data_IF_781193140089
#
_entry.id   IF_781193140089
#
_cell.length_a   1.000
_cell.length_b   1.000
_cell.length_c   1.000
_cell.angle_alpha   90.00
_cell.angle_beta   90.00
_cell.angle_gamma   90.00
#
_symmetry.space_group_name_H-M   'P 1'
#
loop_
_entity.id
_entity.type
_entity.pdbx_description
1 polymer ?
#
# COMPACT_ATOMS: atom_id res chain seq x y z
N UNK A 1 12.28 -4.53 8.67
CA UNK A 1 10.82 -3.78 8.92
C UNK A 1 10.20 -2.95 8.65
N UNK A 2 9.45 -2.29 9.64
CA UNK A 2 9.14 -0.90 9.92
C UNK A 2 9.17 0.32 8.56
N UNK A 3 11.37 0.44 8.76
CA UNK A 3 11.30 1.38 7.89
C UNK A 3 11.26 1.13 6.16
N UNK A 4 11.72 -0.24 6.15
CA UNK A 4 11.24 -0.69 4.49
C UNK A 4 9.90 -1.09 3.95
N UNK A 5 8.76 -1.09 5.27
CA UNK A 5 7.60 -1.01 4.58
C UNK A 5 7.14 0.69 4.57
N UNK A 6 7.81 1.82 5.10
CA UNK A 6 6.96 2.63 4.86
C UNK A 6 8.21 3.37 3.38
N UNK A 7 9.34 2.71 3.26
CA UNK A 7 9.88 3.06 1.80
C UNK A 7 9.27 2.66 0.79
N UNK A 8 8.42 1.25 0.90
CA UNK A 8 7.63 0.76 -0.36
C UNK A 8 6.61 1.56 -0.47
N UNK A 9 5.89 1.85 0.41
CA UNK A 9 4.93 3.06 0.72
C UNK A 9 4.93 4.10 -0.27
N UNK A 10 6.29 4.52 -0.15
CA UNK A 10 6.54 5.96 -0.52
C UNK A 10 6.98 5.97 -2.26
N UNK A 11 7.47 4.80 -2.49
CA UNK A 11 7.63 4.22 -3.97
C UNK A 11 6.86 3.86 -4.70
N UNK A 12 5.42 3.68 -4.00
CA UNK A 12 4.00 3.20 -4.38
C UNK A 12 3.38 4.40 -4.95
N UNK A 13 3.64 5.78 -4.22
CA UNK A 13 3.28 7.06 -4.57
C UNK A 13 3.81 7.64 -5.88
N UNK A 14 4.98 7.35 -6.02
CA UNK A 14 6.12 7.30 -7.04
C UNK A 14 5.26 7.09 -8.01
N UNK A 15 4.92 5.55 -8.31
CA UNK A 15 4.27 5.10 -9.37
C UNK A 15 2.92 5.74 -9.54
N UNK A 16 2.33 6.84 -8.65
CA UNK A 16 0.86 7.38 -9.39
C UNK A 16 1.04 8.86 -10.01
N UNK A 17 0.78 8.72 -11.10
CA UNK A 17 0.08 9.48 -12.26
C UNK A 17 -0.80 9.18 -13.55
N UNK A 18 -1.28 9.97 -13.79
CA UNK A 18 -2.19 10.00 -14.61
C UNK A 18 -1.33 9.10 -16.27
N UNK A 19 -2.27 7.79 -16.41
CA UNK A 19 -2.12 7.14 -17.67
C UNK A 19 -0.98 5.91 -17.00
N UNK A 20 -0.80 5.83 -16.03
CA UNK A 20 0.16 4.89 -15.41
C UNK A 20 -1.24 4.06 -14.54
N UNK A 21 -0.72 2.49 -14.29
CA UNK A 21 -1.84 1.44 -14.05
C UNK A 21 -1.82 1.24 -12.69
N UNK A 22 -3.18 0.80 -11.74
CA UNK A 22 -2.63 0.34 -10.67
C UNK A 22 -1.47 -1.00 -10.51
N UNK A 23 -1.52 -2.15 -11.33
CA UNK A 23 -0.88 -2.70 -11.20
C UNK A 23 0.70 -2.11 -11.18
N UNK A 24 1.25 -1.35 -11.67
CA UNK A 24 2.54 -0.03 -11.37
C UNK A 24 2.66 -0.35 -9.94
N UNK A 25 1.58 0.39 -9.15
CA UNK A 25 1.60 0.79 -7.99
C UNK A 25 2.25 -0.96 -7.31
N UNK A 26 1.28 -1.77 -7.16
CA UNK A 26 1.49 -2.91 -6.54
C UNK A 26 2.64 -3.47 -7.14
N UNK A 27 3.50 -3.59 -8.24
CA UNK A 27 4.99 -4.08 -8.86
C UNK A 27 5.77 -3.53 -8.08
N UNK A 28 5.91 -1.63 -7.78
CA UNK A 28 6.58 -1.03 -7.20
C UNK A 28 6.91 -1.21 -5.94
N UNK A 29 6.33 -1.55 -4.99
CA UNK A 29 6.26 -2.05 -3.91
C UNK A 29 6.63 -3.46 -4.07
N UNK A 30 6.11 -4.00 -4.39
CA UNK A 30 6.34 -5.80 -4.33
C UNK A 30 7.68 -6.30 -4.62
N UNK A 31 8.41 -5.62 -5.77
CA UNK A 31 9.89 -5.26 -6.27
C UNK A 31 10.83 -4.93 -5.01
N UNK A 32 10.28 -3.78 -4.38
CA UNK A 32 11.10 -3.73 -3.33
C UNK A 32 10.97 -4.68 -2.37
N UNK A 33 10.11 -4.43 -1.94
CA UNK A 33 9.67 -5.93 -0.67
C UNK A 33 10.24 -6.98 -0.65
N UNK A 34 10.51 -7.34 -1.28
CA UNK A 34 10.80 -9.16 -2.00
C UNK A 34 12.46 -9.22 -1.93
N UNK A 35 13.15 -7.49 -2.44
CA UNK A 35 14.15 -7.53 -2.57
C UNK A 35 14.90 -7.45 -1.42
N UNK A 36 14.16 -6.70 -0.02
CA UNK A 36 14.38 -6.86 1.21
C UNK A 36 14.30 -8.13 1.90
N UNK A 37 13.93 -9.46 1.15
CA UNK A 37 13.43 -10.33 1.87
C UNK A 37 12.33 -10.51 2.82
N UNK A 38 11.59 -9.68 2.45
CA UNK A 38 9.65 -9.39 3.01
C UNK A 38 9.20 -10.06 2.06
N UNK A 39 7.69 -9.85 2.62
CA UNK A 39 6.62 -10.49 1.55
C UNK A 39 5.40 -9.32 1.84
N UNK A 40 5.08 -9.45 0.75
CA UNK A 40 3.64 -8.52 0.72
C UNK A 40 2.28 -8.94 0.71
N UNK A 41 1.69 -8.68 1.95
CA UNK A 41 0.41 -9.56 2.55
C UNK A 41 -0.67 -9.27 1.74
N UNK A 42 -1.43 -10.17 0.75
CA UNK A 42 -2.34 -10.70 -0.24
C UNK A 42 -4.13 -10.85 -0.23
N UNK A 43 -4.45 -10.71 0.89
CA UNK A 43 -5.75 -10.81 1.61
C UNK A 43 -6.35 -8.96 1.87
N UNK A 44 -5.98 -8.02 1.77
CA UNK A 44 -5.77 -7.39 1.95
C UNK A 44 -5.32 -5.63 0.97
N UNK A 45 -6.15 -5.04 0.96
CA UNK A 45 -5.92 -4.06 -0.30
C UNK A 45 -6.10 -2.44 -0.05
N UNK A 46 -5.31 -1.44 -0.45
CA UNK A 46 -5.92 -0.32 -0.22
C UNK A 46 -7.35 -0.24 -0.89
N UNK A 47 -7.84 1.10 -1.04
CA UNK A 47 -9.65 1.25 -1.46
C UNK A 47 -9.39 2.59 -2.07
N UNK A 48 -10.53 2.92 -2.46
CA UNK A 48 -11.57 4.07 -3.22
C UNK A 48 -11.56 4.68 -1.69
N UNK A 49 -11.74 5.80 -1.46
CA UNK A 49 -12.81 6.43 -0.13
C UNK A 49 -12.98 7.81 -0.68
N UNK A 50 -14.05 8.55 0.18
CA UNK A 50 -14.80 9.85 0.10
C UNK A 50 -15.88 9.88 1.10
N UNK A 51 -16.70 9.88 -0.03
CA UNK A 51 -18.31 9.62 0.67
C UNK A 51 -18.82 8.31 1.58
N UNK A 52 -18.22 7.07 0.67
CA UNK A 52 -18.12 6.08 1.09
C UNK A 52 -16.57 5.46 1.76
N UNK A 53 -17.21 4.85 2.68
CA UNK A 53 -15.04 4.82 3.17
C UNK A 53 -14.66 3.87 2.72
N UNK A 54 -14.72 2.74 2.17
CA UNK A 54 -14.58 1.77 1.58
C UNK A 54 -15.41 1.75 -0.03
N UNK A 55 -14.29 2.09 -1.01
CA UNK A 55 -15.34 1.86 -2.60
C UNK A 55 -13.93 1.16 -3.54
N UNK A 56 -14.57 0.90 -4.64
CA UNK A 56 -13.53 0.65 -5.62
C UNK A 56 -12.80 2.19 -6.56
N UNK A 57 -11.71 1.78 -7.09
CA UNK A 57 -11.02 0.31 -6.86
C UNK A 57 -10.17 -0.17 -5.64
N UNK A 58 -9.82 -1.35 -5.72
CA UNK A 58 -8.99 -2.25 -5.16
C UNK A 58 -7.58 -1.99 -5.34
N UNK A 59 -6.63 -1.64 -4.48
CA UNK A 59 -5.56 -1.29 -4.95
C UNK A 59 -4.76 -2.20 -4.26
N UNK A 60 -4.10 -3.17 -5.25
CA UNK A 60 -3.22 -4.05 -4.50
C UNK A 60 -2.05 -3.67 -4.20
N UNK A 61 -1.01 -3.94 -3.52
CA UNK A 61 0.42 -4.17 -3.13
C UNK A 61 1.01 -4.89 -3.54
N UNK A 62 0.36 -5.59 -4.86
CA UNK A 62 1.65 -6.77 -5.69
C UNK A 62 0.77 -6.30 -6.60
N UNK A 63 1.55 -6.95 -7.82
CA UNK A 63 1.58 -7.32 -9.01
C UNK A 63 2.48 -7.01 -10.10
N UNK A 64 1.68 -6.73 -11.61
CA UNK A 64 2.45 -6.48 -12.35
C UNK A 64 2.76 -5.05 -13.47
N UNK A 65 3.64 -4.40 -13.76
CA UNK A 65 3.70 -3.28 -14.25
C UNK A 65 2.47 -2.83 -15.43
N UNK A 66 2.45 -1.83 -15.64
CA UNK A 66 1.10 -1.78 -16.86
C UNK A 66 -0.40 -2.81 -16.75
N UNK A 67 -0.19 -3.67 -15.63
CA UNK A 67 -1.81 -3.87 -15.64
C UNK A 67 -2.63 -3.66 -14.45
N UNK A 68 -4.18 -4.02 -14.93
CA UNK A 68 -4.95 -3.04 -14.07
C UNK A 68 -5.77 -1.44 -14.97
N UNK A 69 -6.89 -1.42 -13.99
CA UNK A 69 -7.17 0.01 -14.49
C UNK A 69 -6.42 1.23 -14.80
N UNK A 70 -6.48 1.98 -15.57
CA UNK A 70 -5.88 3.44 -15.31
C UNK A 70 -5.73 4.05 -14.73
N UNK A 71 -4.78 4.90 -14.01
CA UNK A 71 -4.75 6.07 -12.89
C UNK A 71 -5.18 7.13 -14.27
N UNK A 72 -6.61 7.96 -13.09
CA UNK A 72 -6.82 8.97 -14.13
C UNK A 72 -6.76 10.40 -12.74
N UNK A 73 -6.80 11.56 -13.05
CA UNK A 73 -7.25 12.68 -12.39
C UNK A 73 -7.50 12.84 -11.55
N UNK A 74 -8.01 13.34 -10.26
CA UNK A 74 -8.88 13.15 -9.49
C UNK A 74 -9.58 11.94 -8.89
N UNK A 75 -8.83 10.91 -9.03
CA UNK A 75 -9.03 9.66 -8.13
C UNK A 75 -8.21 9.90 -7.00
N UNK A 76 -9.03 9.67 -6.09
CA UNK A 76 -8.49 9.45 -4.77
C UNK A 76 -9.02 7.97 -4.04
N UNK A 77 -7.63 8.00 -3.95
CA UNK A 77 -7.71 5.86 -2.82
C UNK A 77 -6.83 5.85 -1.92
N UNK A 78 -6.43 4.74 -1.20
CA UNK A 78 -5.71 4.45 -0.44
C UNK A 78 -4.30 4.11 -0.67
N UNK A 79 -3.20 4.10 -0.15
CA UNK A 79 -1.92 3.24 -0.37
C UNK A 79 -1.74 2.58 0.99
N UNK A 80 -1.50 1.22 1.28
CA UNK A 80 -1.27 0.99 2.74
C UNK A 80 -1.18 -1.01 2.83
N UNK A 81 0.31 -0.45 2.31
CA UNK A 81 0.73 -1.99 2.29
C UNK A 81 0.90 -2.62 3.52
N UNK A 82 0.81 -3.51 3.77
CA UNK A 82 1.75 -4.39 4.93
C UNK A 82 2.02 -5.89 4.24
N UNK A 83 3.55 -5.48 4.88
CA UNK A 83 4.37 -5.99 4.80
C UNK A 83 5.22 -7.13 5.86
N UNK A 84 5.18 -8.55 5.91
CA UNK A 84 5.87 -9.61 7.11
C UNK A 84 6.97 -9.76 6.53
N UNK A 85 7.83 -10.06 7.64
CA UNK A 85 9.35 -11.08 7.66
C UNK A 85 9.29 -12.05 7.49
N UNK A 86 8.55 -12.95 6.85
CA UNK A 86 8.07 -13.88 6.90
C UNK A 86 7.21 -14.30 5.54
N UNK A 87 6.45 -15.21 5.18
CA UNK A 87 5.78 -15.45 4.12
C UNK A 87 4.56 -14.53 4.18
N UNK A 88 3.68 -14.24 2.84
CA UNK A 88 2.66 -13.58 2.84
C UNK A 88 1.16 -13.95 3.22
N UNK A 89 1.05 -15.05 3.67
CA UNK A 89 -0.41 -15.87 4.25
C UNK A 89 -0.28 -15.09 5.42
N UNK A 90 -1.88 -14.94 5.13
CA UNK A 90 -2.07 -14.51 6.85
C UNK A 90 -3.81 -15.48 7.45
N UNK A 91 -3.60 -15.20 8.48
CA UNK A 91 -5.26 -16.29 9.28
C UNK A 91 -5.96 -15.04 9.63
N UNK A 92 -7.39 -14.95 9.68
CA UNK A 92 -8.30 -14.03 10.72
C UNK A 92 -8.63 -15.02 11.99
N UNK A 93 -8.60 -14.70 12.61
CA UNK A 93 -8.97 -15.18 14.24
C UNK A 93 -10.29 -15.18 14.33
N UNK A 94 -10.97 -15.96 15.20
CA UNK A 94 -12.03 -16.57 16.06
C UNK A 94 -12.77 -15.23 16.48
N UNK A 95 -12.18 -14.22 16.62
CA UNK A 95 -12.82 -13.23 16.54
C UNK A 95 -13.60 -12.34 14.90
N UNK A 96 -13.46 -13.10 14.15
CA UNK A 96 -13.67 -12.63 13.03
C UNK A 96 -12.90 -10.84 12.65
N UNK A 97 -11.70 -10.80 13.11
CA UNK A 97 -11.17 -9.27 12.74
C UNK A 97 -9.60 -9.32 12.88
N UNK A 98 -9.21 -9.72 13.66
CA UNK A 98 -7.80 -9.92 13.56
C UNK A 98 -6.95 -10.64 13.39
N UNK A 99 -5.95 -10.13 12.12
CA UNK A 99 -5.36 -10.71 11.22
C UNK A 99 -4.12 -10.99 11.58
N UNK A 100 -3.74 -12.00 11.19
CA UNK A 100 -2.70 -12.26 12.05
C UNK A 100 -1.37 -12.92 10.65
N UNK A 101 -0.08 -13.06 10.59
CA UNK A 101 0.98 -14.28 10.06
C UNK A 101 0.49 -15.52 9.88
N UNK A 102 0.50 -16.44 9.41
CA UNK A 102 0.21 -17.82 9.41
C UNK A 102 1.54 -18.21 9.93
N UNK A 103 2.74 -17.69 9.91
CA UNK A 103 3.85 -18.08 10.61
C UNK A 103 4.21 -17.33 11.94
N UNK A 104 3.72 -16.66 11.99
CA UNK A 104 3.78 -15.60 13.53
C UNK A 104 4.70 -14.71 13.19
N UNK A 105 5.67 -14.61 12.19
CA UNK A 105 6.16 -13.41 11.76
C UNK A 105 5.89 -11.75 12.17
N UNK A 106 6.59 -11.12 12.22
CA UNK A 106 6.49 -9.72 12.63
C UNK A 106 5.76 -9.10 11.37
N UNK A 107 4.52 -8.35 11.30
CA UNK A 107 4.36 -7.63 10.55
C UNK A 107 4.19 -5.73 10.31
N UNK A 108 4.56 -5.34 9.86
CA UNK A 108 4.15 -3.63 9.79
C UNK A 108 3.44 -3.14 8.58
N UNK A 109 2.96 -1.82 9.00
CA UNK A 109 1.66 -0.93 7.65
C UNK A 109 2.03 0.22 7.82
N UNK A 110 2.08 0.78 6.63
CA UNK A 110 1.73 2.20 7.21
C UNK A 110 0.71 2.78 5.51
N UNK A 111 0.09 3.53 5.95
CA UNK A 111 -1.18 4.23 5.21
C UNK A 111 -1.22 5.60 4.66
N UNK A 112 -1.72 6.08 3.70
CA UNK A 112 -2.31 7.38 3.83
C UNK A 112 -3.24 7.17 2.49
N UNK A 113 -3.97 8.33 2.39
CA UNK A 113 -5.34 8.65 1.11
C UNK A 113 -4.91 9.59 0.32
N UNK A 114 -4.77 9.61 -0.62
CA UNK A 114 -4.33 10.73 -1.94
C UNK A 114 -4.74 10.91 -3.10
N UNK A 115 -4.99 11.93 -3.95
CA UNK A 115 -5.53 11.92 -4.65
C UNK A 115 -4.53 12.51 -6.30
N UNK A 116 -4.92 11.82 -7.11
CA UNK A 116 -3.85 11.76 -8.52
C UNK A 116 -4.68 12.89 -8.65
N UNK A 117 -3.11 13.35 -9.15
CA UNK A 117 -2.87 14.86 -9.70
C UNK A 117 -2.58 15.11 -11.49
N UNK A 118 -2.54 16.04 -12.27
CA UNK A 118 -1.99 16.03 -13.60
C UNK A 118 -0.62 15.30 -13.65
N UNK A 119 0.50 15.36 -13.02
CA UNK A 119 1.72 14.61 -12.78
C UNK A 119 1.94 13.91 -11.74
N UNK A 120 1.02 13.40 -11.46
CA UNK A 120 1.41 12.42 -9.84
C UNK A 120 0.26 12.56 -8.81
N UNK A 121 0.55 12.53 -7.80
CA UNK A 121 -0.46 12.58 -6.65
C UNK A 121 0.13 13.43 -5.53
N UNK A 122 -1.44 13.82 -4.60
CA UNK A 122 -0.78 15.04 -3.76
C UNK A 122 -1.59 13.94 -2.57
N UNK A 123 -0.59 13.74 -1.23
CA UNK A 123 -0.54 12.98 -0.30
C UNK A 123 -1.51 14.05 1.20
N UNK A 124 -2.73 13.54 1.54
CA UNK A 124 -3.65 14.45 2.39
C UNK A 124 -3.23 14.25 3.61
N UNK A 125 -2.88 13.03 3.80
CA UNK A 125 -3.03 12.23 5.28
C UNK A 125 -1.49 12.72 6.09
N UNK A 126 -0.37 13.42 5.83
CA UNK A 126 1.00 13.82 6.03
C UNK A 126 0.73 14.05 7.55
N UNK A 127 1.72 13.80 8.27
CA UNK A 127 2.15 14.41 9.82
C UNK A 127 1.90 15.55 9.38
N UNK A 128 1.30 16.22 10.37
CA UNK A 128 1.35 18.16 10.24
C UNK A 128 2.76 18.58 10.97
N UNK A 129 3.10 17.61 12.06
CA UNK A 129 4.83 17.73 12.30
C UNK A 129 5.73 17.61 11.90
N UNK A 130 5.46 16.89 10.76
CA UNK A 130 6.84 15.68 9.85
C UNK A 130 7.23 14.58 10.11
N UNK A 131 6.36 14.13 11.83
CA UNK A 131 6.73 12.90 12.44
C UNK A 131 6.25 11.80 11.63
N UNK A 132 7.04 11.43 11.16
CA UNK A 132 6.89 9.99 10.49
C UNK A 132 8.00 9.00 11.00
N UNK A 133 7.32 7.52 11.50
CA UNK A 133 8.65 6.58 12.41
C UNK A 133 9.77 7.29 12.69
N UNK A 134 10.23 7.83 13.90
CA UNK A 134 11.56 8.28 14.24
C UNK A 134 12.57 7.08 13.78
N UNK A 135 13.08 7.63 13.24
CA UNK A 135 14.82 7.16 12.82
C UNK A 135 15.41 7.58 13.73
N UNK A 136 15.28 6.77 15.07
CA UNK A 136 16.63 6.73 15.79
C UNK A 136 17.38 5.67 15.75
#
# INVERSE_FOLDING_TARGET
LVQGTHDALMLGFEAVKPGKTFGDIGHAIQSYVEAQRMSVVRDFCGHGLGRVFHAPPNVLHYGRAGTGPVLEEGMIFTIEPMVNLGRPETKVLGDDWTAVTRDKSLSAQFEHSIGVTANGCEIFTLSPTGKFHPTY
#
